data_IF_299765737889
#
_entry.id   IF_299765737889
#
_cell.length_a   1.000
_cell.length_b   1.000
_cell.length_c   1.000
_cell.angle_alpha   90.00
_cell.angle_beta   90.00
_cell.angle_gamma   90.00
#
_symmetry.space_group_name_H-M   'P 1'
#
loop_
_entity.id
_entity.type
_entity.pdbx_description
1 polymer ?
#
# COMPACT_ATOMS: atom_id res chain seq x y z
N UNK A 1 27.35 -30.30 4.70
CA UNK A 1 27.43 -29.55 4.31
C UNK A 1 25.91 -29.41 5.16
N UNK A 2 25.82 -28.46 5.54
CA UNK A 2 24.94 -27.63 6.40
C UNK A 2 23.52 -27.75 5.75
N UNK A 3 22.33 -28.29 5.81
CA UNK A 3 21.27 -28.20 5.01
C UNK A 3 20.59 -26.85 5.82
N UNK A 4 20.63 -26.08 5.38
CA UNK A 4 20.03 -24.87 5.80
C UNK A 4 18.46 -25.19 5.85
N UNK A 5 17.58 -24.65 6.61
CA UNK A 5 15.96 -24.80 7.03
C UNK A 5 15.53 -23.93 5.86
N UNK A 6 14.79 -24.60 5.58
CA UNK A 6 13.83 -24.55 3.91
C UNK A 6 12.76 -22.78 4.36
N UNK A 7 13.81 -21.64 4.92
CA UNK A 7 12.86 -20.97 5.06
C UNK A 7 12.14 -20.12 4.03
N UNK A 8 10.83 -20.31 4.16
CA UNK A 8 10.04 -19.74 3.50
C UNK A 8 10.57 -18.17 3.39
N UNK A 9 10.60 -17.29 2.22
CA UNK A 9 11.08 -16.02 1.94
C UNK A 9 10.51 -14.76 2.38
N UNK A 10 8.85 -15.25 2.92
CA UNK A 10 8.28 -14.05 3.63
C UNK A 10 9.04 -13.58 4.91
N UNK A 11 9.18 -15.42 5.58
CA UNK A 11 9.88 -15.16 7.02
C UNK A 11 11.37 -14.22 7.02
N UNK A 12 11.79 -14.05 6.11
CA UNK A 12 13.29 -13.26 5.77
C UNK A 12 12.90 -12.02 6.23
N UNK A 13 11.75 -11.44 6.24
CA UNK A 13 11.12 -9.69 6.83
C UNK A 13 10.97 -9.86 7.70
N UNK A 14 10.57 -10.60 8.89
CA UNK A 14 10.34 -10.49 10.39
C UNK A 14 11.01 -9.81 10.99
N UNK A 15 12.23 -9.26 10.96
CA UNK A 15 13.34 -8.48 11.76
C UNK A 15 12.87 -6.94 11.27
N UNK A 16 12.36 -6.83 10.25
CA UNK A 16 11.80 -5.62 9.81
C UNK A 16 10.85 -5.44 9.90
N UNK A 17 9.69 -6.34 10.03
CA UNK A 17 8.50 -5.87 10.59
C UNK A 17 8.38 -5.97 12.20
N UNK A 18 9.27 -6.53 12.68
CA UNK A 18 9.30 -6.45 14.34
C UNK A 18 9.69 -4.58 14.34
N UNK A 19 10.61 -4.49 13.98
CA UNK A 19 11.03 -3.22 14.00
C UNK A 19 9.94 -2.00 13.76
N UNK A 20 9.05 -2.07 12.40
CA UNK A 20 8.39 -1.37 12.18
C UNK A 20 7.11 -1.04 12.48
N UNK A 21 6.72 -2.46 13.75
CA UNK A 21 5.58 -2.57 15.00
C UNK A 21 6.21 -1.31 15.92
N UNK A 22 7.19 -1.29 16.17
CA UNK A 22 7.84 -0.48 17.56
C UNK A 22 8.36 1.01 16.90
N UNK A 23 8.67 1.27 15.60
CA UNK A 23 9.18 2.36 15.00
C UNK A 23 7.91 2.78 14.20
N UNK A 24 7.38 4.17 13.79
CA UNK A 24 7.20 4.51 12.44
C UNK A 24 8.33 5.16 12.37
N UNK A 25 8.34 4.25 10.83
CA UNK A 25 9.27 4.68 9.75
C UNK A 25 9.02 6.11 8.68
N UNK A 26 9.82 6.79 8.35
CA UNK A 26 9.85 8.07 7.35
C UNK A 26 10.25 6.80 6.34
N UNK A 27 9.11 7.05 4.89
CA UNK A 27 9.77 6.03 3.87
C UNK A 27 10.77 5.74 2.82
N UNK A 28 12.15 6.82 3.47
CA UNK A 28 12.97 6.38 3.07
C UNK A 28 14.29 5.84 3.83
N UNK A 29 13.82 5.70 5.51
CA UNK A 29 14.70 5.18 6.41
C UNK A 29 13.89 3.40 6.22
N UNK A 30 12.24 3.08 5.56
CA UNK A 30 11.90 2.09 5.73
C UNK A 30 12.61 1.10 4.36
N UNK A 31 13.00 1.99 3.38
CA UNK A 31 13.34 1.45 2.18
C UNK A 31 15.06 1.76 2.03
N UNK A 32 15.42 2.16 3.01
CA UNK A 32 17.20 2.05 3.45
C UNK A 32 17.11 0.63 3.98
N UNK A 33 16.48 0.60 5.02
CA UNK A 33 16.49 -0.93 5.87
C UNK A 33 16.07 -2.39 4.96
N UNK A 34 15.20 -2.16 4.26
CA UNK A 34 14.81 -3.35 3.37
C UNK A 34 15.85 -3.41 1.81
N UNK A 35 16.49 -2.51 1.53
CA UNK A 35 18.04 -2.67 0.41
C UNK A 35 19.11 -3.29 1.21
N UNK A 36 19.37 -2.92 2.75
CA UNK A 36 20.98 -3.04 3.37
C UNK A 36 20.11 -4.82 3.83
N UNK A 37 19.11 -4.75 4.13
CA UNK A 37 18.55 -6.23 4.33
C UNK A 37 18.69 -7.18 3.00
N UNK A 38 18.33 -6.54 1.95
CA UNK A 38 18.36 -7.65 0.72
C UNK A 38 19.57 -7.83 0.27
N UNK A 39 20.42 -7.19 0.86
CA UNK A 39 22.02 -7.42 0.10
C UNK A 39 22.42 -8.17 1.46
N UNK A 40 22.29 -8.02 2.58
CA UNK A 40 22.77 -9.16 3.40
C UNK A 40 21.90 -10.22 3.25
N UNK A 41 21.11 -10.92 3.32
CA UNK A 41 20.56 -11.77 2.76
C UNK A 41 20.31 -12.47 1.47
N UNK A 42 21.48 -11.52 0.73
CA UNK A 42 21.31 -11.77 -0.75
C UNK A 42 19.97 -12.58 -1.36
N UNK A 43 18.71 -11.58 -0.96
CA UNK A 43 17.39 -11.77 -1.56
C UNK A 43 17.01 -10.89 -2.75
N UNK A 44 16.45 -11.23 -3.32
CA UNK A 44 15.67 -10.34 -4.61
C UNK A 44 14.68 -9.86 -4.35
N UNK A 45 14.02 -10.64 -3.04
CA UNK A 45 12.27 -9.66 -2.85
C UNK A 45 12.01 -10.16 -1.59
N UNK A 46 11.69 -9.20 -1.05
CA UNK A 46 10.54 -8.95 0.52
C UNK A 46 9.45 -9.09 0.32
N UNK A 47 8.83 -10.39 0.83
CA UNK A 47 7.46 -9.69 1.61
C UNK A 47 7.00 -10.03 2.79
N UNK A 48 6.08 -8.96 3.43
CA UNK A 48 5.63 -8.19 4.53
C UNK A 48 4.50 -9.49 5.06
N UNK A 49 4.24 -9.82 5.99
CA UNK A 49 3.21 -10.94 6.41
C UNK A 49 2.97 -10.63 8.13
N UNK A 50 2.23 -10.51 8.82
CA UNK A 50 1.86 -10.09 9.67
C UNK A 50 0.89 -11.29 10.33
N UNK A 51 0.74 -12.05 10.06
CA UNK A 51 -0.31 -13.29 10.27
C UNK A 51 -0.40 -14.20 9.79
N UNK A 52 0.51 -15.27 10.32
CA UNK A 52 0.48 -17.02 9.88
C UNK A 52 -1.05 -17.90 9.70
N UNK A 53 -1.50 -17.27 10.39
CA UNK A 53 -2.77 -17.92 10.55
C UNK A 53 -4.08 -17.89 9.43
N UNK A 54 -3.43 -16.59 8.68
CA UNK A 54 -3.60 -16.94 7.25
C UNK A 54 -3.14 -18.11 6.58
N UNK A 55 -3.78 -19.14 6.22
CA UNK A 55 -3.31 -20.29 5.51
C UNK A 55 -3.34 -19.82 4.25
N UNK A 56 -2.35 -18.59 3.82
CA UNK A 56 -2.07 -18.73 2.51
C UNK A 56 -1.15 -19.41 1.80
N UNK A 57 -2.04 -19.80 0.70
CA UNK A 57 -1.03 -20.76 0.01
C UNK A 57 0.19 -21.00 -0.80
N UNK A 58 1.28 -20.37 0.17
CA UNK A 58 2.56 -20.99 0.23
C UNK A 58 3.39 -19.29 -0.81
N UNK A 59 4.44 -19.73 -1.19
CA UNK A 59 5.31 -18.71 -2.20
C UNK A 59 4.94 -18.35 -2.98
N UNK A 60 3.83 -19.22 -3.13
CA UNK A 60 3.19 -19.84 -4.75
C UNK A 60 2.22 -18.45 -5.09
N UNK A 61 1.69 -17.58 -4.01
CA UNK A 61 0.84 -17.05 -4.04
C UNK A 61 0.85 -15.63 -4.28
N UNK A 62 2.48 -15.09 -3.39
CA UNK A 62 3.56 -13.92 -3.37
C UNK A 62 4.27 -13.94 -5.10
N UNK A 63 4.54 -14.83 -5.16
CA UNK A 63 5.29 -14.80 -6.60
C UNK A 63 3.81 -14.64 -7.83
N UNK A 64 2.32 -15.03 -7.83
CA UNK A 64 1.19 -15.26 -8.44
C UNK A 64 1.26 -13.07 -8.14
N UNK A 65 1.06 -12.79 -7.42
CA UNK A 65 0.51 -11.42 -6.96
C UNK A 65 1.70 -10.54 -7.56
N UNK A 66 3.17 -10.86 -7.43
CA UNK A 66 4.19 -10.19 -8.42
C UNK A 66 4.23 -10.08 -10.18
N UNK A 67 3.56 -11.42 -10.29
CA UNK A 67 3.46 -11.15 -11.87
C UNK A 67 2.05 -10.70 -12.39
N UNK A 68 0.86 -10.47 -11.27
CA UNK A 68 -0.29 -9.87 -11.65
C UNK A 68 -0.22 -8.04 -11.36
N UNK A 69 0.88 -7.87 -10.59
CA UNK A 69 1.31 -6.49 -10.38
C UNK A 69 1.71 -5.58 -11.23
N UNK A 70 2.64 -6.97 -12.26
CA UNK A 70 3.45 -6.43 -13.50
C UNK A 70 2.44 -6.22 -14.76
N UNK A 71 1.75 -7.13 -14.81
CA UNK A 71 0.42 -7.19 -15.60
C UNK A 71 -0.36 -5.85 -15.38
N UNK A 72 -0.67 -5.90 -14.39
CA UNK A 72 -1.92 -4.15 -13.78
C UNK A 72 -1.18 -3.11 -14.35
N UNK A 73 -0.02 -3.34 -14.02
CA UNK A 73 0.56 -1.86 -14.48
C UNK A 73 0.72 -1.61 -16.31
N UNK A 74 1.16 -3.02 -16.85
CA UNK A 74 1.65 -2.97 -18.77
C UNK A 74 -0.08 -2.84 -19.38
N UNK A 75 -1.26 -3.37 -18.28
CA UNK A 75 -2.03 -3.64 -19.32
C UNK A 75 -3.15 -2.51 -18.40
N UNK A 76 -3.79 -1.70 -19.30
CA UNK A 76 -4.67 -0.45 -17.93
C UNK A 76 -5.84 -0.63 -18.93
N UNK A 77 -6.40 -2.53 -18.66
CA UNK A 77 -7.92 -2.61 -19.28
C UNK A 77 -8.77 -2.65 -17.90
N UNK A 78 -9.85 -1.27 -18.28
CA UNK A 78 -10.18 -1.10 -17.06
C UNK A 78 -12.05 -1.82 -16.72
N UNK A 79 -12.36 -2.89 -15.64
CA UNK A 79 -12.78 -3.71 -15.40
C UNK A 79 -12.31 -5.15 -16.12
N UNK A 80 -11.14 -5.51 -15.86
CA UNK A 80 -10.74 -6.66 -15.41
C UNK A 80 -11.97 -7.71 -14.37
N UNK A 81 -12.63 -8.44 -14.41
CA UNK A 81 -13.23 -9.43 -13.38
C UNK A 81 -13.18 -10.76 -14.45
N UNK A 82 -12.16 -11.43 -13.34
CA UNK A 82 -11.65 -12.77 -13.66
C UNK A 82 -11.63 -13.89 -12.52
N UNK A 83 -11.81 -14.97 -12.78
CA UNK A 83 -11.24 -15.91 -11.88
C UNK A 83 -10.29 -16.60 -12.17
N UNK A 84 -8.55 -16.63 -11.77
CA UNK A 84 -7.81 -17.71 -11.94
C UNK A 84 -7.39 -18.73 -10.93
N UNK A 85 -7.60 -20.25 -11.63
CA UNK A 85 -7.45 -20.99 -10.77
C UNK A 85 -5.88 -21.72 -11.08
N UNK A 86 -5.33 -21.46 -9.50
CA UNK A 86 -3.83 -20.94 -9.37
C UNK A 86 -3.04 -22.79 -9.04
N UNK A 87 -2.51 -23.12 -9.53
CA UNK A 87 -1.94 -24.77 -9.13
C UNK A 87 -0.31 -24.23 -9.40
N UNK A 88 0.81 -25.52 -8.75
CA UNK A 88 1.78 -25.59 -9.00
C UNK A 88 2.65 -26.59 -9.69
N UNK A 89 2.93 -26.32 -10.75
CA UNK A 89 3.45 -26.93 -11.33
C UNK A 89 5.00 -27.44 -11.59
N UNK A 90 5.69 -28.62 -12.14
CA UNK A 90 6.56 -28.41 -11.76
C UNK A 90 7.48 -28.97 -13.54
N UNK A 91 8.43 -27.90 -13.55
CA UNK A 91 8.74 -27.46 -14.96
C UNK A 91 10.16 -28.20 -14.86
N UNK A 92 10.70 -29.05 -15.55
CA UNK A 92 11.85 -29.61 -15.78
C UNK A 92 12.64 -29.10 -17.50
N UNK A 93 13.70 -27.88 -16.75
CA UNK A 93 14.56 -27.68 -17.62
C UNK A 93 15.85 -28.64 -17.67
N UNK A 94 16.58 -28.55 -18.56
CA UNK A 94 17.39 -29.40 -19.33
C UNK A 94 18.06 -29.80 -18.49
N UNK A 95 18.84 -28.86 -17.26
CA UNK A 95 19.73 -29.46 -16.23
C UNK A 95 19.02 -29.39 -14.47
N UNK A 96 17.68 -28.61 -14.41
CA UNK A 96 16.86 -28.28 -13.31
C UNK A 96 15.84 -28.30 -13.19
N UNK A 97 15.10 -29.13 -12.13
CA UNK A 97 13.66 -29.41 -12.37
C UNK A 97 13.17 -27.88 -11.08
N UNK A 98 12.22 -27.04 -11.28
CA UNK A 98 12.16 -25.93 -10.59
C UNK A 98 10.40 -26.20 -10.37
N UNK A 99 9.79 -25.74 -9.64
CA UNK A 99 8.23 -25.00 -9.14
C UNK A 99 8.04 -24.19 -9.61
N UNK A 100 6.70 -23.91 -10.61
CA UNK A 100 6.43 -22.80 -11.03
C UNK A 100 4.88 -22.35 -10.85
N UNK A 101 4.35 -21.32 -10.60
CA UNK A 101 2.60 -21.20 -10.70
C UNK A 101 2.57 -21.39 -12.11
N UNK A 102 0.93 -21.48 -12.30
CA UNK A 102 0.35 -21.85 -13.89
C UNK A 102 -0.92 -21.54 -13.12
N UNK A 103 -1.35 -19.89 -13.76
CA UNK A 103 -3.10 -19.54 -13.41
C UNK A 103 -3.45 -19.60 -14.66
N UNK A 104 -4.82 -20.24 -14.53
CA UNK A 104 -5.34 -20.38 -15.63
C UNK A 104 -6.75 -19.71 -15.31
N UNK A 105 -7.70 -19.17 -16.35
CA UNK A 105 -9.20 -18.80 -16.03
C UNK A 105 -9.88 -20.16 -16.18
N UNK A 106 -9.83 -21.18 -16.61
CA UNK A 106 -10.64 -21.84 -16.66
C UNK A 106 -9.97 -23.26 -16.39
N UNK A 107 -11.01 -23.84 -15.01
CA UNK A 107 -10.67 -25.45 -14.59
C UNK A 107 -11.18 -26.29 -15.42
N UNK A 108 -9.46 -26.89 -15.48
CA UNK A 108 -9.77 -28.12 -16.52
C UNK A 108 -10.33 -28.85 -15.18
N UNK A 109 -11.25 -30.50 -16.10
CA UNK A 109 -12.08 -31.24 -14.86
C UNK A 109 -10.67 -31.93 -13.99
N UNK A 110 -9.79 -32.51 -14.94
CA UNK A 110 -8.78 -33.15 -14.49
C UNK A 110 -7.57 -33.46 -13.72
N UNK A 111 -7.68 -32.45 -13.06
CA UNK A 111 -6.56 -32.30 -11.73
C UNK A 111 -6.48 -32.51 -10.98
N UNK A 112 -5.50 -33.37 -9.97
CA UNK A 112 -5.43 -34.25 -9.04
C UNK A 112 -4.79 -33.36 -7.68
N UNK A 113 -5.05 -31.74 -8.19
CA UNK A 113 -4.88 -31.48 -6.70
C UNK A 113 -5.74 -30.06 -7.12
N UNK A 114 -6.45 -29.82 -5.33
CA UNK A 114 -7.31 -28.66 -5.09
C UNK A 114 -6.51 -27.43 -5.64
N UNK A 115 -6.68 -26.63 -6.93
CA UNK A 115 -5.90 -25.02 -6.92
C UNK A 115 -6.39 -24.26 -5.65
N UNK A 116 -6.01 -22.98 -5.82
CA UNK A 116 -6.35 -21.94 -4.90
C UNK A 116 -7.00 -21.25 -6.32
N UNK A 117 -8.24 -20.74 -5.84
CA UNK A 117 -9.17 -20.18 -6.90
C UNK A 117 -9.30 -18.50 -6.46
N UNK A 118 -8.97 -17.56 -7.63
CA UNK A 118 -8.46 -16.12 -6.87
C UNK A 118 -9.48 -15.21 -7.71
N UNK A 119 -10.75 -15.01 -7.17
CA UNK A 119 -11.27 -13.64 -7.96
C UNK A 119 -10.37 -12.41 -7.93
N UNK A 120 -10.92 -11.46 -8.68
CA UNK A 120 -10.10 -10.48 -9.33
C UNK A 120 -11.11 -9.37 -10.02
N UNK A 121 -11.65 -8.23 -9.54
CA UNK A 121 -12.37 -7.17 -10.06
C UNK A 121 -11.85 -6.13 -9.52
N UNK A 122 -11.09 -5.62 -10.78
CA UNK A 122 -10.72 -4.19 -10.74
C UNK A 122 -11.72 -3.30 -10.14
N UNK A 123 -11.61 -1.78 -8.93
CA UNK A 123 -12.33 -1.17 -8.27
C UNK A 123 -12.08 0.14 -9.00
N UNK A 124 -10.83 0.44 -8.90
CA UNK A 124 -10.50 1.99 -8.68
C UNK A 124 -8.88 2.13 -9.36
N UNK A 125 -8.86 3.27 -9.61
CA UNK A 125 -7.43 3.77 -10.54
C UNK A 125 -6.76 5.22 -9.77
N UNK A 126 -6.26 5.13 -9.11
CA UNK A 126 -5.62 6.39 -9.10
C UNK A 126 -3.85 6.53 -9.74
N UNK A 127 -3.22 7.99 -9.79
CA UNK A 127 -2.17 8.50 -10.13
C UNK A 127 -1.11 7.08 -10.04
N UNK A 128 -1.05 6.92 -8.47
CA UNK A 128 0.11 5.91 -8.09
C UNK A 128 -0.34 4.75 -7.61
N UNK A 129 -1.50 4.45 -8.58
CA UNK A 129 -1.61 2.58 -8.46
C UNK A 129 -3.28 2.44 -8.59
N UNK A 130 -3.46 1.03 -8.99
CA UNK A 130 -4.51 0.12 -9.00
C UNK A 130 -5.40 -0.24 -7.74
N UNK A 131 -6.27 -0.51 -7.73
CA UNK A 131 -7.57 -1.57 -6.50
C UNK A 131 -7.74 -2.09 -7.32
N UNK A 132 -7.69 -3.40 -6.75
CA UNK A 132 -8.73 -4.55 -7.02
C UNK A 132 -9.32 -5.02 -6.11
N UNK A 133 -10.42 -5.70 -6.33
CA UNK A 133 -11.38 -6.26 -5.19
C UNK A 133 -10.79 -8.26 -5.31
N UNK A 134 -10.38 -8.37 -4.50
CA UNK A 134 -9.81 -10.05 -4.60
C UNK A 134 -10.26 -11.11 -3.54
N UNK A 135 -10.53 -12.00 -3.97
CA UNK A 135 -10.68 -13.30 -3.13
C UNK A 135 -10.31 -14.82 -3.22
N UNK A 136 -9.71 -15.09 -2.03
CA UNK A 136 -8.59 -16.14 -2.05
C UNK A 136 -9.56 -17.27 -1.68
N UNK A 137 -9.75 -18.34 -2.67
CA UNK A 137 -10.59 -19.31 -2.21
C UNK A 137 -12.23 -19.13 -2.22
N UNK A 138 -12.89 -19.48 -1.19
CA UNK A 138 -14.41 -19.08 -0.40
C UNK A 138 -14.18 -17.69 0.77
N UNK A 139 -13.03 -17.42 0.67
CA UNK A 139 -12.93 -16.68 1.75
C UNK A 139 -13.33 -15.06 1.77
N UNK A 140 -12.65 -14.59 2.74
CA UNK A 140 -13.08 -12.97 2.72
C UNK A 140 -12.61 -11.97 1.70
N UNK A 141 -13.52 -11.20 1.18
CA UNK A 141 -13.00 -9.80 0.41
C UNK A 141 -12.17 -9.27 0.57
N UNK A 142 -11.09 -8.98 -0.04
CA UNK A 142 -10.05 -8.15 0.28
C UNK A 142 -9.13 -7.21 -1.08
N UNK A 143 -9.00 -5.65 -0.37
CA UNK A 143 -8.53 -4.69 -1.26
C UNK A 143 -6.74 -5.18 -1.61
N UNK A 144 -6.52 -5.33 -2.96
CA UNK A 144 -5.30 -5.28 -3.76
C UNK A 144 -5.00 -3.87 -4.26
N UNK A 145 -4.21 -3.53 -3.58
CA UNK A 145 -3.39 -2.56 -3.83
C UNK A 145 -1.61 -2.90 -5.22
N UNK A 146 -2.05 -1.84 -6.43
CA UNK A 146 -0.93 -2.21 -6.87
C UNK A 146 -0.15 -1.07 -6.90
N UNK A 147 1.26 -0.88 -6.75
CA UNK A 147 1.49 0.44 -6.78
C UNK A 147 2.41 0.90 -7.93
N UNK A 148 2.45 1.69 -8.72
CA UNK A 148 2.74 2.21 -10.27
C UNK A 148 4.21 2.91 -9.49
N UNK A 149 5.31 2.87 -9.92
CA UNK A 149 6.62 3.62 -9.82
C UNK A 149 7.05 3.72 -8.49
N UNK A 150 6.85 2.40 -8.07
CA UNK A 150 7.13 2.55 -6.38
C UNK A 150 8.45 2.98 -5.38
N UNK A 151 9.42 3.42 -6.84
CA UNK A 151 10.65 4.78 -6.68
C UNK A 151 10.68 5.68 -6.33
N UNK A 152 9.22 6.52 -7.27
CA UNK A 152 9.14 7.88 -7.36
C UNK A 152 8.22 8.21 -6.46
N UNK A 153 7.08 7.72 -6.22
CA UNK A 153 6.05 8.91 -5.53
C UNK A 153 5.84 7.57 -3.61
N UNK A 154 6.68 8.37 -3.45
CA UNK A 154 7.68 7.90 -2.16
C UNK A 154 6.48 8.04 -0.97
N UNK A 155 5.60 9.13 -0.89
CA UNK A 155 5.15 9.15 0.29
C UNK A 155 3.50 8.55 -0.29
N UNK A 156 3.30 7.63 -1.29
CA UNK A 156 1.97 7.33 -1.67
C UNK A 156 2.38 6.22 -1.96
N UNK A 157 3.36 5.47 -2.29
CA UNK A 157 4.02 4.65 -2.87
C UNK A 157 3.80 3.11 -1.08
N UNK A 158 5.20 1.89 -1.58
CA UNK A 158 4.75 1.10 -0.98
C UNK A 158 5.63 1.04 0.38
N UNK A 159 6.59 2.07 0.38
CA UNK A 159 7.79 2.38 1.30
C UNK A 159 6.83 3.45 2.56
N UNK A 160 5.63 3.81 1.93
CA UNK A 160 4.99 5.01 2.61
C UNK A 160 4.10 4.18 3.29
N UNK A 161 3.21 3.25 2.34
CA UNK A 161 1.89 2.44 3.19
C UNK A 161 2.04 1.33 4.09
N UNK A 162 3.15 0.68 3.51
CA UNK A 162 3.44 -0.91 4.15
C UNK A 162 3.98 -0.64 5.44
N UNK A 163 5.17 0.28 6.00
CA UNK A 163 5.07 0.20 7.36
C UNK A 163 4.45 1.35 8.35
N UNK A 164 3.60 2.40 7.48
CA UNK A 164 2.68 2.94 8.60
C UNK A 164 1.26 1.92 8.49
N UNK A 165 1.06 1.13 7.87
CA UNK A 165 0.44 -0.06 8.14
C UNK A 165 0.53 -1.37 9.29
N UNK A 166 1.83 -1.51 9.32
CA UNK A 166 2.67 -2.62 10.07
C UNK A 166 2.46 -1.65 11.26
N UNK A 167 2.91 -0.20 11.53
CA UNK A 167 3.03 0.50 12.75
C UNK A 167 1.44 0.95 13.60
N UNK A 168 0.16 0.61 12.51
CA UNK A 168 -0.56 1.23 12.97
C UNK A 168 -1.66 0.00 13.34
N UNK A 169 -1.30 -1.23 12.97
CA UNK A 169 -2.04 -2.54 13.26
C UNK A 169 -1.40 -2.88 14.47
N UNK A 170 0.14 -3.17 14.52
CA UNK A 170 0.75 -3.22 16.17
C UNK A 170 0.27 -2.21 17.51
N UNK A 171 -0.22 -1.40 16.95
CA UNK A 171 -0.96 -0.69 18.23
C UNK A 171 -2.86 -0.39 18.12
N UNK A 172 -3.03 -1.70 17.26
CA UNK A 172 -4.47 -1.79 17.61
C UNK A 172 -5.75 -0.49 16.88
N UNK A 173 -5.12 0.16 15.86
CA UNK A 173 -5.53 1.61 15.24
C UNK A 173 -6.21 0.78 13.84
N UNK A 174 -7.48 -0.04 14.45
CA UNK A 174 -8.09 -0.53 13.20
C UNK A 174 -9.63 0.02 12.99
N UNK A 175 -10.33 1.24 13.91
CA UNK A 175 -11.25 1.10 13.84
C UNK A 175 -12.16 2.06 12.50
N UNK A 176 -10.86 3.03 12.16
CA UNK A 176 -11.85 3.90 10.70
C UNK A 176 -10.60 3.80 10.02
N UNK A 177 -9.49 2.84 9.97
CA UNK A 177 -8.83 2.67 8.78
C UNK A 177 -8.52 0.74 8.51
N UNK A 178 -8.26 0.28 7.46
CA UNK A 178 -8.30 -1.12 6.74
C UNK A 178 -7.63 -1.88 7.32
N UNK A 179 -7.61 -3.21 8.08
CA UNK A 179 -6.23 -4.07 8.68
C UNK A 179 -5.65 -4.11 7.25
N UNK A 180 -4.27 -4.57 7.32
CA UNK A 180 -2.93 -4.62 6.79
C UNK A 180 -3.07 -6.26 7.01
N UNK A 181 -2.65 -7.30 5.53
CA UNK A 181 -2.80 -8.17 5.60
C UNK A 181 -1.42 -8.99 5.38
N UNK A 182 -0.91 -8.39 3.90
CA UNK A 182 0.70 -8.71 3.45
C UNK A 182 0.77 -8.06 2.15
N UNK A 183 1.79 -7.98 1.67
CA UNK A 183 2.27 -7.27 0.66
C UNK A 183 3.98 -7.74 0.53
N UNK A 184 3.79 -7.40 -1.37
CA UNK A 184 5.33 -7.47 -1.88
C UNK A 184 5.85 -6.28 -1.93
N UNK A 185 6.67 -5.87 -2.84
CA UNK A 185 7.29 -4.77 -2.83
C UNK A 185 6.88 -3.37 -3.71
N UNK A 186 5.55 -3.66 -4.63
CA UNK A 186 5.23 -3.64 -5.66
C UNK A 186 3.25 -3.56 -5.19
N UNK A 187 3.41 -4.17 -4.37
CA UNK A 187 1.41 -4.27 -4.55
C UNK A 187 1.55 -4.97 -2.66
N UNK A 188 0.78 -4.75 -2.32
CA UNK A 188 0.05 -4.86 -0.55
C UNK A 188 -1.85 -5.36 -0.86
N UNK A 189 -1.60 -5.98 0.42
CA UNK A 189 -3.03 -6.57 0.70
C UNK A 189 -3.66 -5.90 1.73
N UNK A 190 -4.81 -5.55 2.11
CA UNK A 190 -5.46 -4.87 2.97
C UNK A 190 -7.44 -5.62 2.68
N UNK A 191 -7.67 -5.70 4.24
CA UNK A 191 -9.30 -5.66 4.79
C UNK A 191 -10.15 -4.92 3.37
N UNK A 192 -11.27 -5.48 2.63
CA UNK A 192 -11.86 -5.08 2.06
C UNK A 192 -13.02 -4.23 2.92
N UNK A 193 -12.95 -3.09 2.47
CA UNK A 193 -13.95 -1.81 3.58
C UNK A 193 -15.51 -2.23 2.90
N UNK A 194 -16.37 -2.55 3.17
CA UNK A 194 -17.62 -2.63 2.23
C UNK A 194 -18.18 -1.04 2.81
N UNK A 195 -19.40 -0.56 1.63
CA UNK A 195 -19.80 1.03 1.87
C UNK A 195 -20.67 0.65 3.14
N UNK A 196 -21.40 0.11 3.39
CA UNK A 196 -21.97 0.18 4.82
C UNK A 196 -21.33 -0.37 6.18
N UNK A 197 -20.40 -0.37 6.13
CA UNK A 197 -19.43 -0.92 7.53
C UNK A 197 -18.74 0.48 7.78
N UNK A 198 -19.07 0.86 9.32
CA UNK A 198 -19.00 1.93 10.34
C UNK A 198 -18.04 1.38 11.06
N UNK A 199 -17.28 2.72 11.55
CA UNK A 199 -16.62 2.52 12.45
C UNK A 199 -17.02 2.13 14.02
N UNK A 200 -18.06 2.24 14.03
CA UNK A 200 -18.63 1.35 15.31
C UNK A 200 -18.46 0.59 15.56
N UNK A 201 -18.94 -0.79 14.32
CA UNK A 201 -19.09 -2.02 14.38
C UNK A 201 -17.49 -2.42 14.41
N UNK A 202 -16.32 -2.02 14.56
CA UNK A 202 -15.36 -2.61 14.47
C UNK A 202 -14.26 -2.69 15.92
N UNK A 203 -13.51 -3.10 16.16
CA UNK A 203 -12.90 -3.18 17.37
C UNK A 203 -11.54 -2.13 16.90
N UNK A 204 -10.64 -2.29 18.08
CA UNK A 204 -9.53 -1.35 18.01
C UNK A 204 -9.66 0.45 18.45
N UNK A 205 -8.67 1.24 18.46
CA UNK A 205 -8.89 2.52 18.61
C UNK A 205 -8.90 3.24 17.20
N UNK A 206 -9.15 4.65 17.10
CA UNK A 206 -9.52 5.45 16.08
C UNK A 206 -7.68 5.81 15.38
N UNK A 207 -7.85 6.03 14.45
CA UNK A 207 -6.47 6.88 13.75
C UNK A 207 -6.08 8.00 14.65
N UNK A 208 -7.66 8.92 14.56
CA UNK A 208 -7.42 10.28 15.48
C UNK A 208 -6.75 10.31 16.83
N UNK A 209 -7.24 9.49 17.53
CA UNK A 209 -6.95 8.76 18.95
C UNK A 209 -5.29 9.17 19.03
N UNK A 210 -4.73 8.00 18.10
CA UNK A 210 -3.87 7.53 18.51
C UNK A 210 -2.97 8.42 17.57
N UNK A 211 -3.18 9.43 16.67
CA UNK A 211 -2.23 10.52 16.04
C UNK A 211 -1.61 11.77 16.85
N UNK A 212 -2.86 11.85 17.63
CA UNK A 212 -2.86 12.69 18.06
C UNK A 212 -1.46 12.82 19.48
N UNK A 213 -2.07 11.06 20.10
CA UNK A 213 -1.02 11.10 20.98
C UNK A 213 0.78 10.63 20.37
N UNK A 214 1.21 10.15 19.13
CA UNK A 214 2.07 10.36 18.52
C UNK A 214 2.30 11.17 17.61
N UNK A 215 1.85 12.04 17.45
CA UNK A 215 2.34 13.33 16.67
C UNK A 215 2.36 13.52 15.08
N UNK A 216 1.51 12.01 14.55
CA UNK A 216 1.25 12.03 13.64
C UNK A 216 0.17 12.74 12.61
N UNK A 217 0.69 13.17 11.19
CA UNK A 217 0.04 13.95 10.46
C UNK A 217 -1.81 13.47 10.37
N UNK A 218 -2.54 14.50 10.56
CA UNK A 218 -3.75 14.56 10.57
C UNK A 218 -4.41 13.80 9.46
N UNK A 219 -5.38 13.03 8.76
CA UNK A 219 -6.14 12.43 7.82
C UNK A 219 -6.69 13.77 7.09
N UNK A 220 -6.14 13.81 5.47
CA UNK A 220 -6.90 14.72 5.11
C UNK A 220 -8.50 14.37 4.51
N UNK A 221 -9.19 14.82 5.50
CA UNK A 221 -11.23 15.05 4.93
C UNK A 221 -11.62 15.74 3.90
N UNK A 222 -10.35 16.64 3.31
CA UNK A 222 -11.07 16.92 1.68
C UNK A 222 -10.81 16.00 0.40
N UNK A 223 -10.16 14.84 1.01
CA UNK A 223 -9.70 13.81 -0.05
C UNK A 223 -10.99 13.27 0.09
N UNK A 224 -12.31 13.33 -0.14
CA UNK A 224 -13.69 12.16 -0.04
C UNK A 224 -13.63 11.04 -0.62
N UNK A 225 -12.20 11.38 -1.44
CA UNK A 225 -12.25 9.92 -2.74
C UNK A 225 -11.54 8.44 -1.54
N UNK A 226 -11.11 8.96 -0.73
CA UNK A 226 -10.36 7.97 0.20
C UNK A 226 -11.02 7.61 1.06
N UNK A 227 -12.08 7.83 1.18
CA UNK A 227 -13.48 6.99 2.08
C UNK A 227 -14.30 6.55 1.64
N UNK A 228 -15.11 5.62 2.99
CA UNK A 228 -16.18 5.12 2.73
C UNK A 228 -17.09 6.40 3.01
N UNK A 229 -18.68 5.92 2.92
CA UNK A 229 -20.03 6.94 3.43
C UNK A 229 -19.63 7.27 5.00
N UNK A 230 -19.02 6.25 5.79
CA UNK A 230 -19.19 6.53 6.91
C UNK A 230 -17.31 6.87 7.71
N UNK A 231 -16.87 7.30 6.70
CA UNK A 231 -15.43 8.28 7.52
C UNK A 231 -13.97 7.15 7.74
N UNK A 232 -14.13 5.75 7.49
CA UNK A 232 -13.30 4.92 7.41
C UNK A 232 -12.14 5.42 6.25
N UNK A 233 -11.19 5.79 6.22
CA UNK A 233 -10.44 5.82 5.35
C UNK A 233 -9.93 4.73 4.98
N UNK A 234 -9.38 5.10 3.14
CA UNK A 234 -9.53 3.74 2.46
C UNK A 234 -7.88 3.61 2.16
N UNK A 235 -7.24 4.59 2.03
CA UNK A 235 -5.84 4.72 1.24
C UNK A 235 -5.25 5.09 2.64
N UNK A 236 -3.63 4.62 3.17
CA UNK A 236 -2.50 5.37 3.79
C UNK A 236 -1.47 6.13 3.69
N UNK A 237 -1.66 6.36 1.90
CA UNK A 237 -0.70 6.59 1.19
C UNK A 237 -1.04 8.86 1.83
N UNK A 238 0.05 9.20 2.37
CA UNK A 238 0.53 10.54 2.87
C UNK A 238 -0.08 10.82 5.04
N UNK A 239 -0.04 9.44 5.24
CA UNK A 239 0.38 9.39 6.60
C UNK A 239 1.73 9.36 6.75
N UNK A 240 2.54 10.43 7.67
CA UNK A 240 3.91 10.46 7.49
C UNK A 240 3.85 10.99 9.25
N UNK A 241 5.39 11.28 9.98
CA UNK A 241 5.91 11.60 10.89
C UNK A 241 6.05 12.89 10.30
N UNK A 242 6.17 14.07 11.49
CA UNK A 242 7.01 15.18 10.93
C UNK A 242 8.46 15.16 11.16
N UNK A 243 9.43 15.48 9.83
CA UNK A 243 11.02 14.93 10.42
C UNK A 243 11.54 16.38 9.54
N UNK A 244 12.66 17.11 10.17
CA UNK A 244 13.24 18.14 9.65
C UNK A 244 13.38 17.73 7.90
N UNK A 245 13.47 18.89 7.06
CA UNK A 245 13.69 18.78 5.73
C UNK A 245 12.83 17.86 4.73
N UNK A 246 11.65 16.90 5.97
CA UNK A 246 10.61 16.13 5.04
C UNK A 246 10.10 16.93 3.73
N UNK A 247 9.81 18.10 4.03
CA UNK A 247 8.87 19.10 2.70
C UNK A 247 9.60 19.60 1.45
N UNK A 248 10.70 19.20 2.09
CA UNK A 248 11.89 19.71 0.62
C UNK A 248 12.03 18.70 0.14
N UNK A 249 12.34 17.69 0.50
CA UNK A 249 12.49 16.19 -0.01
C UNK A 249 11.25 15.76 -0.89
N UNK A 250 9.81 15.36 -0.23
CA UNK A 250 8.83 15.85 -0.92
C UNK A 250 8.40 16.18 -2.26
N UNK A 251 8.80 17.82 -1.60
CA UNK A 251 8.56 18.37 -2.97
C UNK A 251 9.70 18.41 -4.26
N UNK A 252 11.24 17.80 -3.98
CA UNK A 252 12.39 17.66 -5.20
C UNK A 252 11.43 16.30 -5.66
N UNK A 253 11.27 14.94 -5.17
CA UNK A 253 10.42 13.98 -5.79
C UNK A 253 9.25 13.78 -6.28
N UNK A 254 8.34 14.92 -5.88
CA UNK A 254 7.56 15.17 -6.78
C UNK A 254 7.59 15.46 -7.85
N UNK A 255 8.61 16.59 -7.80
CA UNK A 255 8.93 16.90 -9.27
C UNK A 255 9.42 15.84 -10.59
N UNK A 256 10.43 15.66 -9.65
CA UNK A 256 10.67 14.11 -10.46
C UNK A 256 10.15 13.05 -11.30
N UNK A 257 8.93 12.56 -10.20
CA UNK A 257 7.69 11.84 -10.22
C UNK A 257 7.00 12.73 -11.58
N UNK A 258 6.55 13.92 -11.73
CA UNK A 258 6.06 14.20 -12.42
C UNK A 258 6.99 14.82 -13.94
N UNK A 259 8.05 14.76 -13.90
CA UNK A 259 8.67 15.26 -14.59
C UNK A 259 9.24 13.58 -15.36
N UNK A 260 8.95 12.68 -15.40
CA UNK A 260 9.24 10.82 -15.46
C UNK A 260 7.82 11.18 -16.08
N UNK A 261 6.49 11.03 -15.51
CA UNK A 261 5.32 10.91 -16.08
C UNK A 261 5.18 11.70 -17.34
N UNK A 262 5.33 12.55 -17.28
CA UNK A 262 5.19 13.39 -18.65
C UNK A 262 6.39 13.57 -19.78
N UNK A 263 7.53 12.59 -18.96
CA UNK A 263 8.15 11.96 -20.58
C UNK A 263 7.47 11.04 -21.03
N UNK A 264 6.89 9.86 -20.24
CA UNK A 264 5.98 8.85 -20.63
C UNK A 264 4.97 8.76 -21.25
N UNK A 265 4.10 9.42 -20.55
CA UNK A 265 2.68 9.49 -21.04
C UNK A 265 1.94 10.96 -21.78
N UNK A 266 3.58 12.04 -21.96
CA UNK A 266 2.71 13.34 -22.37
C UNK A 266 2.03 14.01 -21.52
N UNK A 267 1.03 14.83 -22.20
CA UNK A 267 0.41 15.72 -21.56
C UNK A 267 -1.01 14.99 -21.12
N UNK A 268 -1.21 13.60 -21.31
CA UNK A 268 -2.03 12.61 -21.15
C UNK A 268 -2.62 12.54 -20.01
N UNK A 269 -1.33 12.59 -18.54
CA UNK A 269 -2.09 11.83 -17.45
C UNK A 269 -2.56 13.12 -17.15
N UNK A 270 -2.59 14.21 -17.27
CA UNK A 270 -2.91 15.78 -16.84
C UNK A 270 -4.05 15.26 -16.85
N UNK A 271 -5.39 14.79 -17.56
CA UNK A 271 -6.37 14.46 -17.78
C UNK A 271 -7.18 13.82 -16.29
N UNK A 272 -6.56 12.62 -15.65
CA UNK A 272 -7.19 12.92 -14.64
C UNK A 272 -6.87 13.79 -13.06
N UNK A 273 -5.82 15.30 -13.49
CA UNK A 273 -5.78 16.25 -12.99
C UNK A 273 -6.75 17.73 -13.24
N UNK A 274 -7.51 17.31 -13.95
CA UNK A 274 -8.01 18.48 -15.15
C UNK A 274 -9.42 18.14 -15.14
N UNK A 275 -9.63 17.39 -14.44
CA UNK A 275 -11.46 17.12 -13.99
C UNK A 275 -11.96 18.08 -12.91
N UNK A 276 -13.11 18.27 -12.94
CA UNK A 276 -13.87 19.21 -12.47
C UNK A 276 -14.06 19.43 -10.87
N UNK A 277 -13.83 17.71 -10.40
CA UNK A 277 -13.92 17.16 -9.28
C UNK A 277 -12.58 17.67 -8.40
N UNK A 278 -11.49 17.53 -9.45
CA UNK A 278 -9.97 17.81 -8.68
C UNK A 278 -9.32 19.35 -8.75
N UNK A 279 -10.25 19.96 -9.53
CA UNK A 279 -10.06 21.56 -9.68
C UNK A 279 -10.75 22.03 -8.66
N UNK A 280 -11.75 21.46 -7.91
CA UNK A 280 -12.63 22.02 -7.05
C UNK A 280 -11.60 21.82 -5.63
N UNK A 281 -11.03 20.29 -5.61
CA UNK A 281 -10.57 20.05 -4.47
C UNK A 281 -9.26 20.93 -4.91
N UNK A 282 -8.25 21.25 -5.36
CA UNK A 282 -7.38 22.32 -5.30
C UNK A 282 -7.36 23.67 -4.97
N UNK A 283 -8.46 24.09 -5.99
CA UNK A 283 -9.27 25.10 -4.85
C UNK A 283 -9.13 25.33 -3.91
N UNK A 284 -10.16 24.43 -3.32
CA UNK A 284 -10.41 24.56 -1.51
C UNK A 284 -9.44 24.20 -0.87
N UNK A 285 -8.20 23.28 -1.29
CA UNK A 285 -7.18 22.84 -0.62
C UNK A 285 -6.29 23.95 -0.54
N UNK A 286 -6.09 24.80 -1.67
CA UNK A 286 -5.44 26.26 -1.87
C UNK A 286 -5.68 27.42 -0.97
N UNK A 287 -7.02 27.44 -1.00
CA UNK A 287 -7.49 28.60 0.28
C UNK A 287 -7.70 27.81 1.70
N UNK A 288 -7.21 26.92 1.91
CA UNK A 288 -7.30 26.17 3.07
C UNK A 288 -6.10 26.50 3.62
N UNK A 289 -5.15 26.22 2.59
CA UNK A 289 -3.82 26.76 2.91
C UNK A 289 -3.29 27.60 3.34
N UNK A 290 -3.97 28.79 2.36
CA UNK A 290 -3.37 30.13 2.57
C UNK A 290 -4.08 30.73 3.53
N UNK A 291 -5.58 30.45 4.17
CA UNK A 291 -6.48 31.07 5.09
C UNK A 291 -5.55 30.16 6.97
N UNK A 292 -4.49 29.04 6.84
CA UNK A 292 -4.11 28.09 7.82
C UNK A 292 -3.00 29.25 7.56
N UNK A 293 -2.57 29.26 6.87
CA UNK A 293 -1.11 29.91 6.78
C UNK A 293 -1.04 30.98 7.38
N UNK A 294 -2.57 31.92 7.18
CA UNK A 294 -2.59 33.75 7.58
C UNK A 294 -2.99 33.09 9.15
N UNK A 295 -3.83 32.59 9.59
CA UNK A 295 -3.72 31.95 11.12
C UNK A 295 -2.89 31.22 11.65
N UNK A 296 -1.68 30.69 11.56
CA UNK A 296 -0.39 30.63 11.60
C UNK A 296 0.37 31.65 12.35
N UNK A 297 0.85 32.88 11.36
CA UNK A 297 1.09 34.14 11.49
C UNK A 297 0.49 34.65 12.47
N UNK A 298 -0.51 34.92 12.53
CA UNK A 298 -1.64 35.57 13.61
C UNK A 298 -1.15 34.85 15.32
N UNK A 299 -1.38 33.96 14.87
CA UNK A 299 -0.88 32.81 16.16
C UNK A 299 0.92 33.17 16.72
N UNK A 300 1.59 33.13 15.92
CA UNK A 300 2.74 33.25 16.29
C UNK A 300 3.07 35.05 16.93
N UNK A 301 2.48 35.38 16.31
CA UNK A 301 2.16 37.13 16.95
C UNK A 301 1.68 37.39 17.82
N UNK A 302 0.63 36.66 17.69
CA UNK A 302 -0.11 36.54 19.94
C UNK A 302 0.70 36.24 20.62
N UNK A 303 1.49 35.04 20.27
CA UNK A 303 2.60 34.33 21.16
C UNK A 303 3.54 35.40 21.48
N UNK A 304 4.05 36.06 20.18
CA UNK A 304 5.19 36.93 20.65
C UNK A 304 4.78 38.03 21.43
N UNK A 305 3.53 38.70 20.92
CA UNK A 305 2.77 39.92 21.59
C UNK A 305 2.86 39.42 23.35
N UNK A 306 2.11 37.91 23.53
CA UNK A 306 1.76 37.91 25.09
C UNK A 306 3.07 37.12 25.62
N UNK A 307 3.83 37.53 25.26
CA UNK A 307 5.40 37.13 26.41
C UNK A 307 5.57 35.27 26.85
N UNK A 308 5.28 34.67 26.18
CA UNK A 308 5.51 33.56 26.04
C UNK A 308 6.67 32.92 25.38
N UNK A 309 7.97 33.39 25.36
CA UNK A 309 9.17 32.46 25.23
C UNK A 309 9.78 32.64 26.26
#
# INVERSE_FOLDING_TARGET
MKIRPNIKSYHLAVPIIQKAQKTFFSPHEFYQICQQFKQEKKTGKLYFVLDDSLELPSELLFNFFDDLAEKIKKYPEKNLNQVFYLYKVLIKSKNQTFHRVKANVKLYQSWTQNPIKLSLETVGEGMIGRVAKIRINDGEDLALKVFFDSSLVWQHGPWAEIPAAIYLQAHHVTKNIPEFKFAGENWAVWEWIYPETKPELRSGITYEEFAHQKGLTPLNYLNRQNYNPHQIRLDLGGLQKEYPGRRYHDFFLSIIFYIRKFRQEGFIFLKDYLTLKNMTYFSVRLIVLFFSFLNRQKLSKDLEANGHF
#
